data_IF_174708329647
#
_entry.id   IF_174708329647
#
_cell.length_a   1.000
_cell.length_b   1.000
_cell.length_c   1.000
_cell.angle_alpha   90.00
_cell.angle_beta   90.00
_cell.angle_gamma   90.00
#
_symmetry.space_group_name_H-M   'P 1'
#
loop_
_entity.id
_entity.type
_entity.pdbx_description
1 polymer ?
#
# COMPACT_ATOMS: atom_id res chain seq x y z
N UNK A 1 -6.83 -12.48 8.48
CA UNK A 1 -6.67 -11.61 7.25
C UNK A 1 -5.66 -11.60 6.08
N UNK A 2 -5.74 -10.77 5.12
CA UNK A 2 -4.70 -11.17 4.51
C UNK A 2 -4.48 -9.49 4.47
N UNK A 3 -3.22 -9.19 3.95
CA UNK A 3 -2.03 -7.75 3.98
C UNK A 3 -3.53 -6.86 3.04
N UNK A 4 -4.17 -7.00 1.74
CA UNK A 4 -4.39 -5.94 1.31
C UNK A 4 -5.87 -5.49 1.89
N UNK A 5 -6.48 -6.44 2.72
CA UNK A 5 -7.82 -5.78 3.09
C UNK A 5 -8.54 -4.69 4.09
N UNK A 6 -7.72 -3.78 4.11
CA UNK A 6 -7.75 -2.53 4.41
C UNK A 6 -8.43 -1.96 3.32
N UNK A 7 -7.82 -2.25 1.85
CA UNK A 7 -8.67 -1.75 1.04
C UNK A 7 -10.26 -2.12 1.11
N UNK A 8 -10.66 -3.21 1.53
CA UNK A 8 -11.98 -3.68 1.42
C UNK A 8 -12.80 -3.07 2.32
N UNK A 9 -12.19 -2.69 3.41
CA UNK A 9 -12.36 -1.61 4.87
C UNK A 9 -12.95 -0.57 3.93
N UNK A 10 -12.03 0.13 3.76
CA UNK A 10 -12.01 1.78 2.75
C UNK A 10 -13.65 1.50 2.05
N UNK A 11 -13.43 0.60 1.14
CA UNK A 11 -15.00 0.55 0.18
C UNK A 11 -15.84 0.04 1.03
N UNK A 12 -16.02 -0.95 1.91
CA UNK A 12 -16.41 -1.46 2.34
C UNK A 12 -17.40 -0.62 3.74
N UNK A 13 -16.69 0.02 4.20
CA UNK A 13 -16.99 0.69 6.09
C UNK A 13 -16.96 -0.08 6.85
N UNK A 14 -16.40 -1.65 6.51
CA UNK A 14 -16.53 -2.53 7.34
C UNK A 14 -15.18 -2.75 8.46
N UNK A 15 -15.06 -2.71 9.20
CA UNK A 15 -13.87 -3.17 10.35
C UNK A 15 -13.81 -4.21 10.49
N UNK A 16 -12.73 -5.04 9.47
CA UNK A 16 -12.75 -6.72 9.55
C UNK A 16 -11.75 -7.10 10.52
N UNK A 17 -11.30 -6.61 11.45
CA UNK A 17 -10.29 -7.07 12.39
C UNK A 17 -11.23 -7.34 13.84
N UNK A 18 -12.34 -6.12 13.71
CA UNK A 18 -13.41 -5.82 14.73
C UNK A 18 -14.07 -7.02 14.81
N UNK A 19 -14.78 -7.27 13.06
CA UNK A 19 -15.38 -8.45 13.16
C UNK A 19 -15.39 -9.95 13.20
N UNK A 20 -13.96 -10.04 13.24
CA UNK A 20 -12.95 -10.97 13.18
C UNK A 20 -12.84 -11.22 15.54
N UNK A 21 -12.54 -10.28 15.68
CA UNK A 21 -12.67 -10.22 17.12
C UNK A 21 -14.17 -10.87 18.40
N UNK A 22 -15.04 -10.33 17.20
CA UNK A 22 -16.25 -10.35 17.67
C UNK A 22 -16.47 -12.03 17.67
N UNK A 23 -16.49 -12.37 16.47
CA UNK A 23 -16.40 -14.07 15.87
C UNK A 23 -15.83 -15.05 16.81
N UNK A 24 -14.61 -14.52 17.39
CA UNK A 24 -14.23 -15.05 18.22
C UNK A 24 -14.40 -15.11 19.50
N UNK A 25 -15.22 -14.09 19.91
CA UNK A 25 -15.91 -13.74 21.22
C UNK A 25 -16.92 -15.01 21.19
N UNK A 26 -17.57 -15.46 20.06
CA UNK A 26 -18.75 -16.00 19.93
C UNK A 26 -20.20 -15.15 19.39
N UNK A 27 -20.06 -14.00 19.61
CA UNK A 27 -21.10 -13.06 18.26
C UNK A 27 -21.27 -13.47 17.31
N UNK A 28 -22.10 -12.87 16.66
CA UNK A 28 -22.68 -13.30 15.56
C UNK A 28 -21.87 -12.09 14.32
N UNK A 29 -21.54 -11.94 13.07
CA UNK A 29 -21.59 -10.45 12.05
C UNK A 29 -22.49 -9.48 12.45
N UNK A 30 -22.15 -8.28 13.01
CA UNK A 30 -22.79 -7.03 12.43
C UNK A 30 -23.23 -6.67 11.63
N UNK A 31 -23.18 -7.00 10.31
CA UNK A 31 -23.75 -6.62 9.26
C UNK A 31 -23.94 -7.86 8.36
N UNK A 32 -24.86 -7.86 7.83
CA UNK A 32 -25.44 -8.92 6.72
C UNK A 32 -24.83 -8.36 5.31
N UNK A 33 -25.35 -9.20 4.00
CA UNK A 33 -25.08 -8.77 2.94
C UNK A 33 -25.60 -7.71 2.17
N UNK A 34 -26.70 -7.58 2.79
CA UNK A 34 -27.70 -6.32 2.19
C UNK A 34 -27.30 -5.17 2.86
N UNK A 35 -26.62 -5.31 3.83
CA UNK A 35 -25.63 -3.78 4.52
C UNK A 35 -24.44 -3.30 3.84
N UNK A 36 -24.00 -4.20 3.15
CA UNK A 36 -22.74 -4.21 1.98
C UNK A 36 -22.93 -2.77 0.92
N UNK A 37 -22.65 -2.04 1.18
CA UNK A 37 -22.74 -1.03 -0.23
C UNK A 37 -20.81 -0.58 -0.46
N UNK A 38 -20.42 -1.09 -1.99
CA UNK A 38 -19.34 -0.50 -2.01
C UNK A 38 -19.57 0.85 -2.33
N UNK A 39 -18.27 1.68 -1.96
CA UNK A 39 -18.48 3.44 -1.99
C UNK A 39 -16.89 3.81 -2.19
N UNK A 40 -16.86 4.42 -3.94
CA UNK A 40 -15.61 4.61 -4.17
C UNK A 40 -14.58 3.94 -4.41
N UNK A 41 -13.33 4.01 -4.35
CA UNK A 41 -12.49 3.36 -4.94
C UNK A 41 -10.77 3.53 -3.88
N UNK A 42 -10.45 2.64 -3.44
CA UNK A 42 -9.57 2.83 -2.53
C UNK A 42 -8.28 1.76 -3.23
N UNK A 43 -6.77 2.60 -3.03
CA UNK A 43 -5.75 1.55 -3.57
C UNK A 43 -4.95 1.42 -2.41
N UNK A 44 -3.58 0.39 -2.00
CA UNK A 44 -3.04 0.14 -1.23
C UNK A 44 -1.96 -0.37 -2.28
N UNK A 45 -0.71 1.01 -1.53
CA UNK A 45 0.83 0.57 -2.01
C UNK A 45 1.37 -0.05 -0.49
N UNK A 46 1.96 -1.23 -0.25
CA UNK A 46 3.31 -1.93 0.13
C UNK A 46 4.55 -0.85 -0.12
N UNK A 47 4.92 -0.74 1.12
CA UNK A 47 6.34 -0.12 1.27
C UNK A 47 7.34 -1.08 1.70
N UNK A 48 7.66 -1.61 0.74
CA UNK A 48 9.13 -2.86 0.78
C UNK A 48 10.22 -2.32 1.35
N UNK A 49 11.37 -2.68 2.06
CA UNK A 49 12.51 -2.51 2.33
C UNK A 49 13.28 -3.37 1.22
N UNK A 50 13.14 -3.08 -0.26
CA UNK A 50 13.65 -3.68 -1.59
C UNK A 50 14.26 -2.62 -2.37
N UNK A 51 15.37 -3.37 -2.98
CA UNK A 51 15.65 -2.58 -4.12
C UNK A 51 15.39 -2.92 -5.53
N UNK A 52 14.44 -2.46 -6.56
CA UNK A 52 13.52 -2.56 -7.66
C UNK A 52 14.98 -3.06 -8.52
N UNK A 53 15.74 -2.07 -8.34
CA UNK A 53 17.07 -2.22 -9.60
C UNK A 53 17.94 -3.38 -9.39
N UNK A 54 17.54 -3.78 -8.08
CA UNK A 54 18.28 -5.50 -8.26
C UNK A 54 17.39 -6.45 -7.75
N UNK A 55 16.36 -6.43 -8.89
CA UNK A 55 15.47 -7.55 -8.64
C UNK A 55 14.82 -7.55 -7.49
N UNK A 56 14.23 -6.53 -7.19
CA UNK A 56 13.73 -6.30 -5.02
C UNK A 56 14.43 -6.88 -4.11
N UNK A 57 15.82 -7.23 -4.13
CA UNK A 57 16.60 -7.93 -3.36
C UNK A 57 16.50 -7.03 -1.72
N UNK A 58 16.27 -8.13 -1.14
CA UNK A 58 16.18 -7.33 0.39
C UNK A 58 16.97 -5.97 1.05
N UNK A 59 16.96 -4.70 1.27
CA UNK A 59 17.26 -3.74 2.14
C UNK A 59 17.52 -3.73 3.16
N UNK A 60 18.04 -4.67 4.10
CA UNK A 60 17.92 -4.42 5.54
C UNK A 60 18.64 -3.94 5.85
N UNK A 61 18.31 -2.78 6.80
CA UNK A 61 19.51 -2.05 7.47
C UNK A 61 18.82 -0.70 8.46
N UNK A 62 19.52 0.16 9.43
CA UNK A 62 19.10 1.26 10.32
C UNK A 62 18.31 2.29 9.01
N UNK A 63 17.08 2.47 9.63
CA UNK A 63 16.23 3.88 9.10
C UNK A 63 17.21 5.36 10.34
N UNK A 64 17.60 5.97 9.14
CA UNK A 64 18.17 7.22 10.04
C UNK A 64 17.30 8.51 9.71
N UNK A 65 15.87 8.62 8.74
CA UNK A 65 15.15 9.20 8.57
C UNK A 65 13.70 8.81 8.34
N UNK A 66 12.91 9.10 8.57
CA UNK A 66 11.51 8.65 8.34
C UNK A 66 10.48 9.83 8.57
N UNK A 67 9.79 10.42 7.44
CA UNK A 67 8.67 10.95 7.00
C UNK A 67 7.29 10.37 6.44
N UNK A 68 6.41 10.08 7.49
CA UNK A 68 5.58 9.47 7.02
C UNK A 68 4.41 10.23 6.63
N UNK A 69 3.26 10.19 5.41
CA UNK A 69 2.55 10.52 5.08
C UNK A 69 1.33 10.99 5.61
N UNK A 70 0.71 12.36 5.46
CA UNK A 70 -0.05 12.14 7.36
C UNK A 70 -1.49 13.20 6.32
N UNK A 71 -2.00 13.64 7.10
CA UNK A 71 -3.46 14.43 6.96
C UNK A 71 -4.29 14.00 5.38
N UNK A 72 -5.33 14.49 5.47
CA UNK A 72 -6.38 14.32 4.61
C UNK A 72 -7.38 13.26 4.91
N UNK A 73 -8.44 13.63 3.92
CA UNK A 73 -9.67 12.88 4.02
C UNK A 73 -9.32 11.61 3.50
N UNK A 74 -9.50 10.08 3.59
CA UNK A 74 -8.80 9.29 2.80
C UNK A 74 -7.79 8.62 2.60
N UNK A 75 -6.81 8.94 3.95
CA UNK A 75 -5.88 8.32 3.75
C UNK A 75 -5.14 7.92 5.11
N UNK A 76 -4.73 6.64 4.92
CA UNK A 76 -4.32 5.63 6.21
C UNK A 76 -2.64 5.26 6.02
N UNK A 77 -2.42 5.12 7.32
CA UNK A 77 -0.74 4.70 6.99
C UNK A 77 -0.69 3.60 7.96
N UNK A 78 -0.69 2.15 7.78
CA UNK A 78 0.28 1.35 8.73
C UNK A 78 1.21 0.99 8.76
N UNK A 79 2.10 1.51 10.14
CA UNK A 79 3.89 1.42 9.97
C UNK A 79 4.33 0.54 11.31
N UNK A 80 5.14 -0.19 11.66
CA UNK A 80 5.42 -0.31 13.29
C UNK A 80 7.34 0.44 12.94
N UNK A 81 7.97 1.06 11.94
CA UNK A 81 8.95 1.53 12.06
C UNK A 81 9.04 3.27 12.63
N UNK A 82 10.00 3.09 12.90
CA UNK A 82 10.65 4.64 13.29
C UNK A 82 11.74 4.87 13.31
N UNK A 83 12.37 6.52 12.84
CA UNK A 83 13.31 6.85 13.08
C UNK A 83 14.94 6.17 13.88
N UNK A 84 15.82 5.70 12.99
CA UNK A 84 16.23 4.76 14.44
C UNK A 84 16.60 3.02 14.26
N UNK A 85 14.91 2.57 13.74
CA UNK A 85 14.39 1.40 14.02
C UNK A 85 15.59 0.80 12.75
N UNK A 86 15.78 -0.57 13.11
CA UNK A 86 16.73 -1.63 12.30
C UNK A 86 15.68 -2.36 11.43
N UNK A 87 15.60 -2.62 10.71
CA UNK A 87 15.11 -3.87 9.78
C UNK A 87 16.29 -5.00 9.39
N UNK A 88 15.74 -5.94 10.15
CA UNK A 88 16.17 -6.97 10.37
C UNK A 88 16.35 -8.00 9.01
N UNK A 89 17.17 -8.58 8.70
CA UNK A 89 17.39 -9.63 7.44
C UNK A 89 16.35 -10.52 7.75
N UNK A 90 16.07 -11.36 8.64
CA UNK A 90 15.35 -12.09 9.21
C UNK A 90 13.57 -12.57 8.96
N UNK A 91 12.92 -11.41 8.44
CA UNK A 91 11.47 -11.28 8.46
C UNK A 91 11.17 -10.88 7.08
N UNK A 92 9.90 -10.83 6.75
CA UNK A 92 9.31 -9.72 5.91
C UNK A 92 10.12 -8.15 5.45
N UNK A 93 10.46 -8.00 4.42
CA UNK A 93 10.69 -6.75 4.28
C UNK A 93 9.92 -5.48 3.78
N UNK A 94 8.32 -6.09 4.04
CA UNK A 94 7.03 -4.85 4.37
C UNK A 94 7.44 -3.77 5.67
N UNK A 95 7.92 -2.52 5.75
CA UNK A 95 7.46 -1.77 6.46
C UNK A 95 6.44 -0.73 6.84
N UNK A 96 5.63 -0.65 5.24
CA UNK A 96 4.29 0.44 5.70
C UNK A 96 4.07 -0.09 4.86
N UNK A 97 2.22 0.22 5.03
CA UNK A 97 1.74 -0.10 4.60
C UNK A 97 0.45 1.60 4.00
N UNK A 98 0.89 2.12 2.86
CA UNK A 98 -0.19 3.82 2.32
C UNK A 98 -1.21 3.29 1.67
N UNK A 99 -2.47 3.33 2.42
CA UNK A 99 -3.91 3.27 1.84
C UNK A 99 -4.66 4.42 1.77
N UNK A 100 -5.21 4.48 0.42
CA UNK A 100 -5.90 6.01 -0.21
C UNK A 100 -7.32 5.40 -0.49
N UNK A 101 -8.11 6.12 -0.33
CA UNK A 101 -9.85 6.43 -0.61
C UNK A 101 -10.05 7.64 -1.41
N UNK A 102 -10.80 7.41 -2.30
CA UNK A 102 -11.19 8.23 -2.79
C UNK A 102 -12.32 8.06 -3.45
N UNK A 103 -13.40 9.13 -4.09
CA UNK A 103 -14.96 8.84 -4.68
C UNK A 103 -14.93 8.24 -5.84
N UNK A 104 -13.77 8.01 -6.68
CA UNK A 104 -13.54 7.40 -7.62
C UNK A 104 -11.50 7.31 -7.79
N UNK A 105 -11.40 6.35 -8.87
CA UNK A 105 -10.18 5.62 -9.36
C UNK A 105 -9.24 7.01 -9.68
N UNK A 106 -9.43 7.84 -10.14
CA UNK A 106 -8.80 9.17 -10.73
C UNK A 106 -8.19 9.54 -9.18
N UNK A 107 -9.39 10.29 -8.33
CA UNK A 107 -8.85 10.66 -6.94
C UNK A 107 -8.50 9.97 -6.33
N UNK A 108 -8.47 8.22 -6.11
CA UNK A 108 -7.33 7.53 -5.28
C UNK A 108 -5.96 7.26 -6.01
N UNK A 109 -5.97 7.70 -7.14
CA UNK A 109 -4.26 7.40 -7.96
C UNK A 109 -4.00 9.26 -7.61
N UNK A 110 -4.84 9.85 -7.51
CA UNK A 110 -4.04 11.55 -7.18
C UNK A 110 -3.81 11.27 -5.73
N UNK A 111 -4.26 10.86 -4.91
CA UNK A 111 -4.28 11.07 -3.19
C UNK A 111 -2.70 9.95 -2.86
N UNK A 112 -2.84 8.66 -3.75
CA UNK A 112 -1.46 8.01 -3.77
C UNK A 112 -0.36 8.47 -4.36
N UNK A 113 -0.46 9.03 -5.21
CA UNK A 113 0.59 9.70 -6.01
C UNK A 113 1.26 10.84 -4.98
N UNK A 114 0.17 11.72 -4.19
CA UNK A 114 1.02 12.65 -3.39
C UNK A 114 1.53 12.19 -2.34
N UNK A 115 0.94 10.83 -1.53
CA UNK A 115 1.52 10.34 -0.44
C UNK A 115 2.32 9.21 -0.59
N UNK A 116 3.37 8.91 -1.59
CA UNK A 116 4.10 8.44 -2.22
C UNK A 116 5.34 9.71 -2.04
N UNK A 117 4.63 10.52 -2.89
CA UNK A 117 5.83 11.64 -3.15
C UNK A 117 6.25 12.31 -2.13
N UNK A 118 5.19 12.29 -0.94
CA UNK A 118 5.56 12.88 0.48
C UNK A 118 6.35 12.08 1.59
N UNK A 119 6.42 10.77 1.06
CA UNK A 119 7.06 9.50 2.11
C UNK A 119 8.84 9.76 1.53
N UNK A 120 9.31 9.76 2.92
CA UNK A 120 10.59 9.95 3.03
C UNK A 120 11.24 8.83 4.23
N UNK A 121 12.14 8.01 3.55
CA UNK A 121 12.83 6.61 4.40
C UNK A 121 14.27 7.19 4.12
N UNK A 122 15.17 7.66 4.89
CA UNK A 122 16.54 7.65 4.56
C UNK A 122 17.02 6.17 5.24
N UNK A 123 18.29 5.90 4.89
CA UNK A 123 19.47 4.41 5.20
C UNK A 123 18.82 3.40 5.00
N UNK A 124 17.66 3.39 4.13
CA UNK A 124 17.28 1.99 3.65
C UNK A 124 16.45 2.31 1.78
N UNK A 125 16.97 1.24 0.94
CA UNK A 125 16.49 1.52 -0.11
C UNK A 125 15.05 0.47 -0.10
N UNK A 126 14.36 1.41 -0.37
CA UNK A 126 12.42 1.16 -1.03
C UNK A 126 12.24 0.88 -2.01
N UNK A 127 10.83 0.06 -2.03
CA UNK A 127 10.19 0.53 -3.47
C UNK A 127 9.26 1.37 -3.53
N UNK A 128 9.39 2.67 -2.76
CA UNK A 128 8.43 3.77 -3.10
C UNK A 128 8.44 4.30 -4.20
N UNK A 129 10.08 4.51 -4.97
CA UNK A 129 9.78 5.30 -6.31
C UNK A 129 9.21 4.31 -7.55
N UNK A 130 9.56 3.02 -7.30
CA UNK A 130 9.13 1.92 -8.36
C UNK A 130 7.15 2.57 -7.85
N UNK A 131 6.81 2.09 -6.62
CA UNK A 131 5.15 2.15 -6.75
C UNK A 131 4.60 3.59 -7.10
N UNK A 132 5.65 4.75 -7.57
CA UNK A 132 5.02 5.76 -7.51
C UNK A 132 4.82 6.17 -9.16
N UNK A 133 5.96 5.67 -9.63
CA UNK A 133 6.49 5.32 -11.48
C UNK A 133 5.04 4.35 -11.89
N UNK A 134 5.18 3.10 -11.00
CA UNK A 134 4.22 2.36 -11.55
C UNK A 134 2.57 2.94 -11.30
N UNK A 135 2.36 3.72 -10.62
CA UNK A 135 0.71 3.98 -10.40
C UNK A 135 0.95 5.40 -11.06
N UNK A 136 1.71 5.93 -11.98
CA UNK A 136 2.11 7.07 -12.54
C UNK A 136 1.97 6.55 -14.33
N UNK A 137 1.37 4.75 -14.70
CA UNK A 137 1.96 4.54 -16.15
C UNK A 137 0.26 4.71 -16.49
N UNK A 138 0.45 5.26 -17.58
CA UNK A 138 -0.90 5.40 -18.40
C UNK A 138 -1.76 4.12 -18.76
N UNK A 139 -1.11 3.35 -18.53
CA UNK A 139 -2.18 1.77 -18.44
C UNK A 139 -2.69 1.61 -17.24
N UNK A 140 -1.93 1.92 -15.97
CA UNK A 140 -2.44 1.61 -14.62
C UNK A 140 -3.60 2.73 -14.52
N UNK A 141 -3.12 3.87 -14.84
CA UNK A 141 -4.15 5.12 -14.99
C UNK A 141 -5.45 5.05 -15.55
N UNK A 142 -5.33 4.35 -16.79
CA UNK A 142 -7.19 3.62 -17.73
C UNK A 142 -7.24 2.52 -16.52
N UNK A 143 -6.44 1.87 -15.93
CA UNK A 143 -7.25 0.34 -15.64
C UNK A 143 -6.64 -0.51 -16.93
N UNK A 144 -6.01 -0.34 -18.04
CA UNK A 144 -5.92 -1.34 -18.63
C UNK A 144 -4.41 -2.08 -18.48
N UNK A 145 -4.74 -3.28 -18.10
CA UNK A 145 -3.74 -4.02 -17.24
C UNK A 145 -4.15 -5.54 -16.90
N UNK A 146 -3.34 -6.39 -17.14
CA UNK A 146 -3.64 -7.53 -16.42
C UNK A 146 -2.45 -8.48 -15.60
N UNK A 147 -2.73 -9.17 -15.01
CA UNK A 147 -1.66 -9.80 -14.37
C UNK A 147 0.03 -10.03 -14.88
N UNK A 148 -0.03 -10.13 -16.10
CA UNK A 148 1.51 -10.29 -16.74
C UNK A 148 2.33 -9.27 -17.35
N UNK A 149 1.19 -7.67 -16.74
CA UNK A 149 1.44 -6.17 -17.48
C UNK A 149 2.85 -6.40 -16.38
N UNK A 150 3.17 -6.02 -15.70
CA UNK A 150 4.31 -5.58 -14.40
C UNK A 150 5.19 -6.58 -14.93
N UNK A 151 5.28 -7.85 -15.22
CA UNK A 151 6.51 -8.12 -15.81
C UNK A 151 6.71 -8.21 -17.45
N UNK A 152 5.84 -8.21 -18.01
CA UNK A 152 5.92 -8.36 -19.18
C UNK A 152 6.22 -6.88 -20.15
N UNK A 153 5.60 -5.92 -19.49
CA UNK A 153 5.02 -4.72 -20.00
C UNK A 153 5.98 -3.76 -19.15
N UNK A 154 5.90 -3.37 -17.85
CA UNK A 154 6.52 -2.20 -17.15
C UNK A 154 7.93 -2.66 -16.85
N UNK A 155 8.45 -3.68 -15.82
CA UNK A 155 9.66 -3.77 -15.84
C UNK A 155 10.65 -3.52 -16.94
N UNK A 156 10.75 -4.80 -17.97
CA UNK A 156 11.43 -4.25 -18.65
C UNK A 156 12.18 -3.03 -19.37
N UNK A 157 10.62 -1.51 -19.20
CA UNK A 157 11.19 -0.98 -19.67
C UNK A 157 11.76 0.33 -18.12
N UNK A 158 11.33 -0.37 -17.40
CA UNK A 158 11.62 0.55 -16.38
C UNK A 158 13.14 0.60 -15.91
N UNK A 159 13.71 -0.98 -15.98
CA UNK A 159 15.11 -1.11 -15.65
C UNK A 159 16.29 -0.60 -16.87
N UNK A 160 15.79 -0.10 -17.94
CA UNK A 160 16.38 0.79 -19.14
C UNK A 160 17.03 1.90 -18.68
N UNK A 161 16.86 2.86 -17.50
CA UNK A 161 17.36 4.04 -16.69
C UNK A 161 18.08 3.72 -15.62
#
# INVERSE_FOLDING_TARGET
IQVEHPVTEFVSGVDLIKEQIRIAAGEKLSVTQEDIEIKGHAIECRINAENPKFNFAPSPGKISNLYLPSGGVGLRVDSAVYPGYTIPPYYDSMIAKIIVHGENRFEALMKMQRALYELEIDGVVTNADFQLDLISDSHVIAGDYDTAFLMEQFLPNYNKE
#
